data_IF_978332722196
#
_entry.id   IF_978332722196
#
_cell.length_a   1.000
_cell.length_b   1.000
_cell.length_c   1.000
_cell.angle_alpha   90.00
_cell.angle_beta   90.00
_cell.angle_gamma   90.00
#
_symmetry.space_group_name_H-M   'P 1'
#
loop_
_entity.id
_entity.type
_entity.pdbx_description
1 polymer ?
#
# COMPACT_ATOMS: atom_id res chain seq x y z
N UNK A 1 -0.76 -15.98 -17.29
CA UNK A 1 -1.91 -15.79 -16.43
C UNK A 1 -3.50 -15.93 -16.68
N UNK A 2 -3.86 -15.06 -17.98
CA UNK A 2 -5.00 -15.22 -18.44
C UNK A 2 -5.49 -16.80 -19.01
N UNK A 3 -4.27 -17.75 -19.72
CA UNK A 3 -4.68 -19.30 -19.86
C UNK A 3 -4.77 -20.36 -18.34
N UNK A 4 -4.10 -19.62 -17.68
CA UNK A 4 -4.43 -20.06 -16.08
C UNK A 4 -5.63 -19.78 -15.27
N UNK A 5 -6.45 -18.56 -16.20
CA UNK A 5 -7.72 -18.46 -15.63
C UNK A 5 -7.55 -16.90 -14.23
N UNK A 6 -5.92 -16.50 -14.21
CA UNK A 6 -5.92 -15.17 -13.15
C UNK A 6 -6.85 -14.37 -13.42
N UNK A 7 -7.77 -13.44 -13.03
CA UNK A 7 -8.65 -12.50 -13.24
C UNK A 7 -8.07 -11.14 -12.70
N UNK A 8 -7.22 -11.53 -11.24
CA UNK A 8 -6.80 -10.12 -10.55
C UNK A 8 -5.36 -10.50 -10.40
N UNK A 9 -4.62 -9.26 -9.88
CA UNK A 9 -3.25 -8.94 -9.66
C UNK A 9 -3.29 -8.19 -8.73
N UNK A 10 -2.49 -8.09 -7.24
CA UNK A 10 -1.99 -7.14 -6.51
C UNK A 10 -0.52 -6.90 -7.01
N UNK A 11 -0.45 -5.25 -7.40
CA UNK A 11 0.75 -4.85 -7.57
C UNK A 11 2.19 -5.02 -6.36
N UNK A 12 2.13 -6.50 -5.83
CA UNK A 12 2.67 -6.18 -4.46
C UNK A 12 4.61 -6.18 -4.87
N UNK A 13 5.30 -5.20 -4.07
CA UNK A 13 4.90 -4.18 -3.46
C UNK A 13 5.13 -2.92 -3.30
N UNK A 14 4.75 -2.52 -4.68
CA UNK A 14 5.40 -1.21 -4.82
C UNK A 14 4.34 -1.25 -6.58
N UNK A 15 4.20 0.14 -7.23
CA UNK A 15 3.18 0.27 -8.02
C UNK A 15 4.08 -0.04 -9.77
N UNK A 16 3.58 -0.64 -10.60
CA UNK A 16 4.70 -1.47 -11.61
C UNK A 16 4.65 -0.05 -12.60
N UNK A 17 5.61 -0.20 -13.34
CA UNK A 17 5.84 0.17 -14.69
C UNK A 17 4.37 0.58 -15.86
N UNK A 18 4.31 1.73 -16.00
CA UNK A 18 2.92 2.22 -17.01
C UNK A 18 2.15 1.31 -17.67
N UNK A 19 3.34 0.51 -18.60
CA UNK A 19 2.78 -1.03 -19.28
C UNK A 19 2.28 -1.55 -18.67
N UNK A 20 2.58 -2.12 -17.85
CA UNK A 20 1.79 -3.17 -17.03
C UNK A 20 0.52 -3.05 -16.94
N UNK A 21 0.15 -1.76 -16.51
CA UNK A 21 -1.76 -1.18 -16.42
C UNK A 21 -2.38 -1.57 -17.74
N UNK A 22 -1.35 -0.90 -18.63
CA UNK A 22 -1.72 -0.52 -20.05
C UNK A 22 -2.28 -2.26 -20.50
N UNK A 23 -1.40 -3.33 -20.24
CA UNK A 23 -1.56 -4.71 -20.50
C UNK A 23 -2.60 -5.11 -19.47
N UNK A 24 -2.68 -4.83 -18.19
CA UNK A 24 -4.11 -5.43 -17.41
C UNK A 24 -5.71 -4.51 -17.97
N UNK A 25 -5.08 -3.41 -18.59
CA UNK A 25 -6.58 -2.78 -19.02
C UNK A 25 -7.10 -3.66 -20.31
N UNK A 26 -5.74 -3.61 -21.20
CA UNK A 26 -6.47 -4.46 -22.31
C UNK A 26 -6.53 -6.02 -22.01
N UNK A 27 -6.10 -6.75 -21.35
CA UNK A 27 -6.84 -7.95 -21.03
C UNK A 27 -7.53 -8.38 -19.80
N UNK A 28 -8.00 -7.22 -19.48
CA UNK A 28 -9.19 -7.28 -18.22
C UNK A 28 -9.02 -7.88 -17.54
N UNK A 29 -7.47 -7.38 -16.89
CA UNK A 29 -7.31 -7.70 -15.41
C UNK A 29 -7.79 -6.69 -13.96
N UNK A 30 -8.38 -7.44 -13.22
CA UNK A 30 -8.72 -6.25 -11.93
C UNK A 30 -7.50 -5.99 -11.71
N UNK A 31 -7.05 -4.79 -10.97
CA UNK A 31 -5.70 -4.66 -10.41
C UNK A 31 -5.83 -4.21 -8.85
N UNK A 32 -5.44 -4.75 -7.67
CA UNK A 32 -4.88 -3.44 -6.34
C UNK A 32 -3.54 -3.32 -6.63
N UNK A 33 -3.88 -1.85 -6.73
CA UNK A 33 -2.41 -1.56 -7.10
C UNK A 33 -1.57 -0.57 -5.49
N UNK A 34 -0.88 -1.20 -5.43
CA UNK A 34 0.05 -1.18 -4.09
C UNK A 34 1.03 0.09 -4.03
N UNK A 35 1.03 0.84 -2.83
CA UNK A 35 2.33 1.71 -2.38
C UNK A 35 3.35 0.97 -2.31
N UNK A 36 4.87 1.69 -2.87
CA UNK A 36 5.89 1.55 -2.09
C UNK A 36 6.17 1.92 -1.05
N UNK A 37 5.67 0.75 0.19
CA UNK A 37 5.85 0.52 1.40
C UNK A 37 5.88 -0.55 1.92
N UNK A 38 6.70 -1.11 2.48
CA UNK A 38 7.07 -2.35 3.07
C UNK A 38 8.06 -1.94 4.06
N UNK A 39 7.97 -2.24 5.28
CA UNK A 39 9.19 -1.76 6.60
C UNK A 39 9.30 -3.29 7.18
N UNK A 40 10.28 -4.27 6.78
CA UNK A 40 10.07 -5.35 7.08
C UNK A 40 11.45 -5.36 7.72
N UNK A 41 12.77 -4.27 7.45
CA UNK A 41 13.99 -4.05 7.21
C UNK A 41 14.08 -3.32 9.52
N UNK A 42 13.19 -2.14 9.69
CA UNK A 42 12.71 -1.89 10.91
C UNK A 42 12.32 -3.07 11.83
N UNK A 43 11.21 -4.12 11.17
CA UNK A 43 10.69 -4.94 12.43
C UNK A 43 11.66 -6.19 12.51
N UNK A 44 12.90 -6.07 11.77
CA UNK A 44 13.89 -7.37 12.22
C UNK A 44 15.29 -6.43 12.87
N UNK A 45 15.45 -5.30 13.14
CA UNK A 45 16.05 -4.44 14.35
C UNK A 45 15.64 -4.36 15.05
N UNK A 46 14.01 -4.53 15.31
CA UNK A 46 13.63 -4.69 16.50
C UNK A 46 13.38 -6.17 17.26
N UNK A 47 13.19 -7.10 16.31
CA UNK A 47 13.36 -8.05 16.50
C UNK A 47 13.85 -8.89 17.74
N UNK A 48 15.35 -7.79 18.23
CA UNK A 48 16.20 -8.27 19.40
C UNK A 48 15.98 -8.39 20.53
N UNK A 49 14.43 -7.59 20.90
CA UNK A 49 13.87 -7.55 22.03
C UNK A 49 12.89 -8.72 22.42
N UNK A 50 13.09 -8.94 23.90
CA UNK A 50 12.18 -10.24 23.98
C UNK A 50 11.22 -10.93 24.16
N UNK A 51 10.35 -9.81 24.02
CA UNK A 51 8.62 -10.21 23.58
C UNK A 51 8.09 -9.48 22.45
N UNK A 52 6.95 -9.97 21.96
CA UNK A 52 6.31 -9.66 20.45
C UNK A 52 5.80 -8.73 20.59
N UNK A 53 5.23 -7.56 21.98
CA UNK A 53 4.77 -6.66 22.65
C UNK A 53 5.50 -5.88 22.00
N UNK A 54 7.01 -5.73 22.49
CA UNK A 54 7.99 -4.62 22.42
C UNK A 54 8.24 -4.46 21.00
N UNK A 55 8.16 -5.73 20.49
CA UNK A 55 8.37 -5.70 18.84
C UNK A 55 7.70 -4.59 18.18
N UNK A 56 6.36 -5.33 18.46
CA UNK A 56 5.19 -4.32 17.49
C UNK A 56 4.81 -3.05 17.98
N UNK A 57 4.96 -2.99 19.35
CA UNK A 57 5.23 -1.76 19.56
C UNK A 57 5.86 -0.84 19.14
N UNK A 58 7.29 -1.31 18.92
CA UNK A 58 8.55 -0.09 18.50
C UNK A 58 8.43 0.63 16.96
N UNK A 59 7.75 -0.97 16.57
CA UNK A 59 7.39 -0.83 14.94
C UNK A 59 6.52 0.01 14.63
N UNK A 60 5.03 0.03 15.43
CA UNK A 60 4.41 0.88 15.34
C UNK A 60 4.75 2.58 15.48
N UNK A 61 5.31 2.62 16.58
CA UNK A 61 5.72 4.21 17.42
C UNK A 61 6.56 4.46 16.29
N UNK A 62 7.45 3.90 15.73
CA UNK A 62 8.63 4.07 14.68
C UNK A 62 8.50 4.63 12.94
N UNK A 63 7.19 3.76 12.72
CA UNK A 63 7.00 3.70 11.36
C UNK A 63 5.50 4.14 11.16
N UNK A 64 4.63 3.25 11.98
CA UNK A 64 3.46 3.67 11.14
C UNK A 64 2.62 5.00 12.08
N UNK A 65 3.10 5.13 13.08
CA UNK A 65 2.74 5.79 14.33
C UNK A 65 3.29 7.48 14.53
N UNK A 66 4.18 7.43 14.14
CA UNK A 66 5.36 8.72 14.14
C UNK A 66 4.85 9.75 12.92
N UNK A 67 4.38 10.99 14.01
CA UNK A 67 3.84 11.90 12.73
C UNK A 67 5.01 12.11 11.77
N UNK A 68 6.24 12.21 11.92
CA UNK A 68 6.99 12.69 11.23
C UNK A 68 7.26 11.85 10.03
N UNK A 69 6.62 10.72 9.53
CA UNK A 69 6.80 9.74 8.53
C UNK A 69 5.46 10.05 7.72
N UNK A 70 4.54 10.60 8.22
CA UNK A 70 3.32 11.29 7.56
C UNK A 70 4.15 11.75 6.03
N UNK A 71 4.94 12.67 5.73
CA UNK A 71 5.05 13.14 4.77
C UNK A 71 5.41 12.04 3.34
N UNK A 72 6.91 11.39 3.90
CA UNK A 72 7.13 9.96 3.16
C UNK A 72 5.97 9.06 2.64
N UNK A 73 5.17 8.49 3.81
CA UNK A 73 4.19 7.82 3.62
C UNK A 73 3.35 8.32 1.81
N UNK A 74 2.56 9.66 2.77
CA UNK A 74 1.71 10.14 1.71
C UNK A 74 2.30 10.58 0.35
N UNK A 75 3.54 11.05 0.30
CA UNK A 75 4.21 11.39 -1.62
C UNK A 75 3.98 9.76 -1.86
N UNK A 76 4.41 8.53 -1.51
CA UNK A 76 4.07 7.11 -2.30
C UNK A 76 3.27 7.69 -2.29
N UNK A 77 1.82 7.18 -2.09
CA UNK A 77 0.64 6.84 -1.69
C UNK A 77 0.11 8.00 -3.07
N UNK A 78 0.46 9.46 -2.95
CA UNK A 78 -0.15 10.46 -3.48
C UNK A 78 0.37 10.16 -5.24
N UNK A 79 1.76 9.94 -5.49
CA UNK A 79 1.91 9.79 -6.47
C UNK A 79 1.91 8.49 -7.54
N UNK A 80 1.76 7.58 -6.68
CA UNK A 80 0.71 5.77 -7.04
C UNK A 80 -0.36 6.43 -7.45
N UNK A 81 -1.48 7.14 -6.93
CA UNK A 81 -2.73 7.68 -7.07
C UNK A 81 -3.08 8.27 -8.23
N UNK A 82 -2.15 9.26 -8.32
CA UNK A 82 -2.01 10.08 -9.20
C UNK A 82 -1.92 9.89 -10.69
N UNK A 83 -0.64 9.01 -10.53
CA UNK A 83 0.14 8.82 -11.84
C UNK A 83 -1.04 7.48 -12.42
N UNK A 84 -1.77 6.89 -11.29
CA UNK A 84 -2.55 5.93 -12.16
C UNK A 84 -3.90 5.79 -12.17
N UNK A 85 -4.57 6.70 -11.62
CA UNK A 85 -6.30 7.04 -11.34
C UNK A 85 -6.50 6.46 -12.67
N UNK A 86 -6.34 6.83 -13.87
CA UNK A 86 -7.15 7.18 -14.84
C UNK A 86 -7.02 5.43 -15.50
N UNK A 87 -6.29 4.24 -15.06
CA UNK A 87 -6.27 3.18 -15.19
C UNK A 87 -7.72 2.50 -15.23
N UNK A 88 -8.22 1.70 -15.43
CA UNK A 88 -9.76 1.09 -15.77
C UNK A 88 -9.46 -0.54 -15.26
N UNK A 89 -8.04 -1.06 -14.93
CA UNK A 89 -8.05 -2.30 -14.00
C UNK A 89 -8.02 -1.59 -13.10
N UNK A 90 -7.47 -0.37 -12.13
CA UNK A 90 -7.79 -0.80 -10.78
C UNK A 90 -8.36 -0.62 -10.26
N UNK A 91 -8.96 -1.54 -9.47
CA UNK A 91 -10.57 -1.04 -8.51
C UNK A 91 -10.08 -1.45 -6.80
N UNK A 92 -8.67 -1.08 -6.68
CA UNK A 92 -8.26 -1.23 -5.23
C UNK A 92 -6.68 -0.59 -5.05
N UNK A 93 -7.24 0.61 -4.36
CA UNK A 93 -5.78 1.39 -3.50
C UNK A 93 -5.58 0.81 -2.68
N UNK A 94 -3.94 0.37 -2.45
CA UNK A 94 -3.13 -0.42 -1.28
C UNK A 94 -2.41 0.30 -0.62
N UNK A 95 -2.45 0.51 0.65
CA UNK A 95 -1.22 1.89 0.72
C UNK A 95 -0.41 0.83 1.64
N UNK A 96 -0.09 -0.11 1.32
CA UNK A 96 1.56 -0.79 1.11
C UNK A 96 1.12 -2.18 1.64
N UNK A 97 2.36 -2.85 2.32
CA UNK A 97 2.62 -4.11 3.09
C UNK A 97 3.29 -3.61 4.14
N UNK A 98 2.89 -4.96 5.01
CA UNK A 98 3.88 -5.41 6.30
C UNK A 98 4.40 -4.12 7.05
N UNK A 99 3.92 -2.75 7.16
CA UNK A 99 4.78 -1.96 7.65
C UNK A 99 4.12 -1.10 9.22
N UNK A 100 3.37 -1.99 9.99
CA UNK A 100 2.07 -1.76 10.63
C UNK A 100 0.74 -0.92 10.90
N UNK A 101 0.64 -0.46 12.03
CA UNK A 101 -0.60 0.26 11.77
C UNK A 101 -0.56 2.05 12.72
N UNK A 102 -1.15 2.82 12.27
CA UNK A 102 -0.89 4.04 12.79
C UNK A 102 -1.63 5.29 12.33
N UNK A 103 -1.14 6.29 12.61
CA UNK A 103 -1.94 7.29 12.26
C UNK A 103 -1.05 7.51 10.66
N UNK A 104 0.01 7.47 10.93
CA UNK A 104 0.40 7.87 8.71
C UNK A 104 -0.65 6.89 7.86
N UNK A 105 -1.06 5.77 8.44
CA UNK A 105 -1.69 5.32 7.30
C UNK A 105 -2.89 5.66 7.59
N UNK A 106 -3.62 5.80 8.49
CA UNK A 106 -4.87 6.39 8.80
C UNK A 106 -5.06 7.85 7.94
N UNK A 107 -4.17 8.28 7.60
CA UNK A 107 -4.00 9.95 6.96
C UNK A 107 -3.54 9.42 5.50
N UNK A 108 -3.18 8.69 5.05
CA UNK A 108 -2.73 8.58 3.95
C UNK A 108 -4.18 7.55 3.19
N UNK A 109 -5.26 6.47 4.12
CA UNK A 109 -6.34 5.90 3.44
C UNK A 109 -7.50 6.98 3.67
N UNK A 110 -7.83 7.76 4.49
CA UNK A 110 -8.05 9.54 4.48
C UNK A 110 -8.21 10.00 3.40
N UNK A 111 -7.12 10.40 2.91
CA UNK A 111 -6.23 11.41 1.58
C UNK A 111 -7.10 10.38 0.27
N UNK A 112 -6.53 9.02 0.31
CA UNK A 112 -7.17 8.44 -0.98
C UNK A 112 -8.27 8.46 -1.02
N UNK A 113 -9.09 8.05 -0.26
CA UNK A 113 -10.83 8.18 0.17
C UNK A 113 -11.37 9.46 -0.43
N UNK A 114 -10.52 10.43 -0.01
CA UNK A 114 -11.33 11.99 -0.56
C UNK A 114 -10.77 12.59 -2.14
N UNK A 115 -9.52 12.38 -2.54
CA UNK A 115 -9.09 12.23 -3.51
C UNK A 115 -9.58 10.96 -4.40
N UNK A 116 -9.76 9.93 -4.41
CA UNK A 116 -10.75 8.94 -5.53
C UNK A 116 -11.69 8.45 -4.46
N UNK A 117 -12.84 8.70 -4.73
CA UNK A 117 -13.86 7.82 -4.08
C UNK A 117 -14.47 6.81 -4.82
N UNK A 118 -14.36 6.95 -5.93
CA UNK A 118 -14.63 6.05 -6.85
C UNK A 118 -13.89 4.70 -6.22
N UNK A 119 -13.02 4.06 -5.71
CA UNK A 119 -12.07 2.92 -5.65
C UNK A 119 -12.25 2.75 -4.01
N UNK A 120 -11.75 1.40 -4.31
CA UNK A 120 -11.90 0.97 -2.59
C UNK A 120 -10.67 1.31 -1.97
N UNK A 121 -10.13 1.60 -0.95
CA UNK A 121 -9.15 2.03 -0.03
C UNK A 121 -8.85 0.79 1.03
N UNK A 122 -7.45 -0.18 0.68
CA UNK A 122 -7.01 -1.11 1.98
C UNK A 122 -5.70 -0.88 2.48
N UNK A 123 -5.77 -1.40 3.55
CA UNK A 123 -4.59 -1.14 3.89
C UNK A 123 -4.30 -2.69 4.80
N UNK A 124 -3.26 -3.69 4.49
CA UNK A 124 -3.55 -5.26 5.24
C UNK A 124 -3.31 -5.35 6.59
N UNK A 125 -2.52 -4.09 7.19
CA UNK A 125 -2.24 -4.29 8.82
C UNK A 125 -3.42 -3.09 9.05
N UNK A 126 -4.51 -2.85 8.68
CA UNK A 126 -5.79 -1.92 9.08
C UNK A 126 -6.57 -3.02 9.96
N UNK A 127 -6.65 -2.59 11.48
CA UNK A 127 -7.74 -3.50 12.34
C UNK A 127 -8.91 -2.89 12.96
#
# INVERSE_FOLDING_TARGET
MKEHNFNAIRSSHYPNAPYFYQMCDRYGFLVCDEADIEAHGPFMLYRKEDTDYHRFKKWNEKIADDPAGVPAILDRVKRMVARDKNRFCIIFWSMGNESAYGCNFEKALAWTKKYDPSRITQYESAR
#
